data_IF_270328311468
#
_entry.id   IF_270328311468
#
_cell.length_a   1.000
_cell.length_b   1.000
_cell.length_c   1.000
_cell.angle_alpha   90.00
_cell.angle_beta   90.00
_cell.angle_gamma   90.00
#
_symmetry.space_group_name_H-M   'P 1'
#
loop_
_entity.id
_entity.type
_entity.pdbx_description
1 polymer ?
#
# COMPACT_ATOMS: atom_id res chain seq x y z
N UNK A 1 9.61 -15.57 23.75
CA UNK A 1 8.50 -15.67 23.71
C UNK A 1 7.72 -16.67 22.73
N UNK A 2 6.96 -17.77 22.90
CA UNK A 2 6.84 -18.75 22.25
C UNK A 2 5.81 -18.46 21.09
N UNK A 3 5.93 -19.24 19.57
CA UNK A 3 5.29 -18.83 18.77
C UNK A 3 4.05 -18.54 18.45
N UNK A 4 3.11 -19.11 19.71
CA UNK A 4 1.66 -18.77 20.29
C UNK A 4 1.49 -17.43 20.72
N UNK A 5 2.27 -16.78 21.10
CA UNK A 5 2.09 -15.37 21.72
C UNK A 5 2.02 -14.24 20.82
N UNK A 6 2.34 -14.41 19.74
CA UNK A 6 1.67 -13.28 18.58
C UNK A 6 0.59 -12.94 18.46
N UNK A 7 -0.08 -11.77 17.90
CA UNK A 7 -1.41 -11.96 17.55
C UNK A 7 -1.80 -12.53 15.96
N UNK A 8 -2.58 -13.12 15.78
CA UNK A 8 -2.78 -13.70 14.42
C UNK A 8 -2.54 -12.98 13.52
N UNK A 9 -3.22 -11.62 13.23
CA UNK A 9 -2.55 -11.23 11.80
C UNK A 9 -1.14 -11.02 11.83
N UNK A 10 -0.28 -10.69 12.39
CA UNK A 10 1.42 -10.80 12.66
C UNK A 10 2.24 -12.59 12.49
N UNK A 11 1.29 -13.39 12.33
CA UNK A 11 1.55 -14.76 12.52
C UNK A 11 0.95 -14.82 10.62
N UNK A 12 0.66 -14.62 10.38
CA UNK A 12 0.08 -14.53 9.01
C UNK A 12 0.45 -14.07 8.13
N UNK A 13 1.94 -12.73 8.34
CA UNK A 13 2.51 -11.97 7.23
C UNK A 13 4.09 -12.41 7.39
N UNK A 14 4.13 -13.06 8.75
CA UNK A 14 5.64 -14.21 8.73
C UNK A 14 4.94 -15.26 8.30
N UNK A 15 3.67 -15.70 8.05
CA UNK A 15 3.94 -17.19 6.99
C UNK A 15 3.62 -16.62 5.69
N UNK A 16 3.62 -15.52 5.04
CA UNK A 16 3.19 -14.90 3.98
C UNK A 16 4.42 -14.81 3.20
N UNK A 17 5.73 -14.17 4.53
CA UNK A 17 7.26 -13.72 4.15
C UNK A 17 7.88 -15.34 3.88
N UNK A 18 7.26 -16.27 4.31
CA UNK A 18 8.38 -17.91 4.02
C UNK A 18 7.48 -18.35 3.30
N UNK A 19 6.57 -18.13 2.37
CA UNK A 19 5.60 -19.02 1.67
C UNK A 19 5.90 -18.64 0.35
N UNK A 20 6.46 -19.66 -0.29
CA UNK A 20 6.69 -19.89 -1.65
C UNK A 20 6.16 -20.11 -3.07
N UNK A 21 4.77 -20.43 -1.95
CA UNK A 21 3.32 -20.28 -3.03
C UNK A 21 3.12 -18.77 -3.68
N UNK A 22 3.70 -17.75 -3.34
CA UNK A 22 3.24 -16.58 -3.99
C UNK A 22 4.70 -16.48 -4.85
N UNK A 23 5.78 -17.28 -4.91
CA UNK A 23 6.91 -17.02 -6.13
C UNK A 23 6.57 -17.01 -7.64
N UNK A 24 5.31 -17.67 -8.09
CA UNK A 24 4.85 -18.09 -9.39
C UNK A 24 4.43 -16.86 -9.44
N UNK A 25 3.88 -16.09 -8.93
CA UNK A 25 3.19 -14.72 -8.94
C UNK A 25 4.66 -14.06 -8.79
N UNK A 26 5.51 -13.68 -8.39
CA UNK A 26 6.14 -12.92 -8.93
C UNK A 26 7.52 -13.31 -9.82
N UNK A 27 7.20 -14.16 -10.19
CA UNK A 27 8.00 -14.34 -11.38
C UNK A 27 7.41 -14.06 -12.52
N UNK A 28 6.03 -14.00 -12.71
CA UNK A 28 5.10 -13.38 -13.68
C UNK A 28 5.12 -11.81 -13.39
N UNK A 29 4.93 -11.61 -12.46
CA UNK A 29 5.01 -9.90 -12.27
C UNK A 29 6.07 -9.46 -12.39
N UNK A 30 7.49 -10.19 -12.16
CA UNK A 30 8.90 -9.17 -12.17
C UNK A 30 9.49 -9.07 -13.66
N UNK A 31 8.79 -9.91 -15.02
CA UNK A 31 9.48 -8.92 -16.07
C UNK A 31 8.47 -7.78 -16.34
N UNK A 32 7.52 -7.41 -15.96
CA UNK A 32 6.46 -6.47 -15.78
C UNK A 32 6.59 -4.99 -15.42
N UNK A 33 7.24 -5.33 -14.29
CA UNK A 33 8.74 -4.27 -13.04
C UNK A 33 9.07 -4.25 -13.78
N UNK A 34 9.98 -5.02 -14.63
CA UNK A 34 11.77 -4.55 -15.01
C UNK A 34 11.45 -3.94 -16.71
N UNK A 35 10.19 -3.90 -17.18
CA UNK A 35 9.87 -3.34 -18.48
C UNK A 35 9.44 -1.83 -17.98
N UNK A 36 8.73 -1.81 -16.62
CA UNK A 36 7.64 -0.47 -16.20
C UNK A 36 8.72 0.21 -16.15
N UNK A 37 9.82 -0.64 -15.81
CA UNK A 37 11.30 0.24 -15.32
C UNK A 37 12.47 0.88 -15.89
N UNK A 38 12.45 0.30 -17.14
CA UNK A 38 13.69 0.37 -18.07
C UNK A 38 14.12 1.40 -18.26
N UNK A 39 13.03 2.87 -18.56
CA UNK A 39 13.44 3.94 -18.87
C UNK A 39 13.81 4.39 -17.48
N UNK A 40 14.86 5.49 -17.46
CA UNK A 40 15.34 5.91 -16.30
C UNK A 40 14.56 6.71 -15.45
N UNK A 41 13.72 7.92 -16.13
CA UNK A 41 13.29 9.12 -15.75
C UNK A 41 11.61 8.56 -15.19
N UNK A 42 11.27 7.71 -16.08
CA UNK A 42 10.07 7.00 -15.18
C UNK A 42 10.27 6.02 -14.45
N UNK A 43 11.02 5.26 -14.07
CA UNK A 43 11.68 5.06 -12.50
C UNK A 43 12.12 5.52 -11.48
N UNK A 44 12.62 6.92 -11.87
CA UNK A 44 12.74 8.03 -10.91
C UNK A 44 11.28 8.63 -10.58
N UNK A 45 10.46 8.54 -11.51
CA UNK A 45 9.21 9.49 -11.11
C UNK A 45 8.71 8.07 -9.99
N UNK A 46 8.32 7.43 -11.10
CA UNK A 46 7.10 6.23 -9.65
C UNK A 46 8.02 5.87 -8.62
N UNK A 47 9.38 5.51 -8.57
CA UNK A 47 9.80 5.83 -6.96
C UNK A 47 9.78 6.75 -6.55
N UNK A 48 9.07 8.19 -7.27
CA UNK A 48 8.89 9.71 -6.06
C UNK A 48 10.02 10.55 -6.36
N UNK A 49 11.49 10.41 -6.83
CA UNK A 49 12.44 11.63 -6.60
C UNK A 49 11.96 12.96 -6.92
N UNK A 50 10.70 12.98 -7.51
CA UNK A 50 11.17 14.69 -7.83
C UNK A 50 10.16 15.27 -6.54
N UNK A 51 9.45 14.20 -5.17
CA UNK A 51 8.90 14.85 -4.23
C UNK A 51 9.74 14.32 -3.25
N UNK A 52 10.75 13.28 -3.43
CA UNK A 52 11.99 12.87 -2.11
C UNK A 52 11.36 11.61 -1.12
N UNK A 53 9.74 10.94 -1.63
CA UNK A 53 9.06 10.29 -0.99
C UNK A 53 8.31 8.89 -2.21
N UNK A 54 8.32 8.16 -1.23
CA UNK A 54 8.05 7.28 -1.96
C UNK A 54 6.53 7.04 -2.88
N UNK A 55 6.05 7.18 -3.76
CA UNK A 55 5.22 7.80 -4.54
C UNK A 55 3.80 6.98 -4.31
N UNK A 56 3.71 5.37 -4.24
CA UNK A 56 2.69 4.60 -4.09
C UNK A 56 2.36 4.56 -2.39
N UNK A 57 2.43 4.58 -1.56
CA UNK A 57 1.67 5.36 0.09
C UNK A 57 1.19 6.55 -0.49
N UNK A 58 1.63 8.03 -1.23
CA UNK A 58 0.95 9.00 -1.29
C UNK A 58 -0.42 8.94 -2.28
N UNK A 59 0.04 7.66 -3.24
CA UNK A 59 -1.08 7.45 -4.32
C UNK A 59 -1.89 6.70 -3.78
N UNK A 60 -2.30 5.74 -2.46
CA UNK A 60 -2.90 5.08 -2.14
C UNK A 60 -4.21 5.75 -1.49
N UNK A 61 -3.83 7.09 -0.94
CA UNK A 61 -4.73 8.14 -0.09
C UNK A 61 -6.25 8.44 -1.19
N UNK A 62 -6.15 8.44 -2.13
CA UNK A 62 -6.71 9.02 -3.22
C UNK A 62 -7.66 7.93 -3.39
N UNK A 63 -7.71 6.55 -3.48
CA UNK A 63 -8.92 5.39 -4.06
C UNK A 63 -9.46 5.18 -2.61
N UNK A 64 -8.42 5.01 -1.56
CA UNK A 64 -9.31 4.95 -0.32
C UNK A 64 -10.61 5.93 0.24
N UNK A 65 -9.53 7.21 -0.16
CA UNK A 65 -10.54 8.45 -0.05
C UNK A 65 -11.87 8.87 -0.57
N UNK A 66 -11.76 8.29 -2.08
CA UNK A 66 -13.02 8.16 -2.98
C UNK A 66 -14.13 6.80 -2.53
N UNK A 67 -12.91 5.68 -1.81
CA UNK A 67 -13.96 5.02 -1.38
C UNK A 67 -14.61 5.07 0.07
N UNK A 68 -14.11 5.83 0.62
CA UNK A 68 -14.71 5.60 1.94
C UNK A 68 -15.75 7.00 1.60
N UNK A 69 -15.06 8.34 0.75
CA UNK A 69 -16.32 8.79 1.04
C UNK A 69 -17.47 8.37 -0.14
N UNK A 70 -17.64 7.82 -0.82
CA UNK A 70 -18.61 6.78 -1.63
C UNK A 70 -19.58 6.56 -0.65
N UNK A 71 -18.86 5.71 0.32
CA UNK A 71 -19.62 4.53 1.25
C UNK A 71 -20.54 5.47 2.56
N UNK A 72 -19.36 6.87 3.02
CA UNK A 72 -20.13 7.74 3.67
C UNK A 72 -21.12 8.24 3.02
N UNK A 73 -20.95 8.81 1.81
CA UNK A 73 -22.69 9.17 1.01
C UNK A 73 -23.66 7.86 1.08
N UNK A 74 -23.34 7.01 0.90
CA UNK A 74 -24.35 5.74 0.65
C UNK A 74 -25.12 5.50 2.05
N UNK A 75 -24.29 5.68 3.35
CA UNK A 75 -25.09 5.45 4.49
C UNK A 75 -25.74 6.60 4.92
N UNK A 76 -24.93 7.53 4.87
CA UNK A 76 -25.53 9.15 5.77
C UNK A 76 -26.32 10.36 4.59
N UNK A 77 -26.30 10.31 2.93
CA UNK A 77 -26.10 11.61 2.51
C UNK A 77 -27.29 11.43 1.94
N UNK A 78 -28.20 10.36 1.90
CA UNK A 78 -30.03 10.15 1.38
C UNK A 78 -29.60 10.18 -0.08
N UNK A 79 -31.10 10.26 -0.19
CA UNK A 79 -31.21 10.22 -2.02
C UNK A 79 -30.81 10.87 -2.96
N UNK A 80 -30.41 12.31 -2.03
CA UNK A 80 -29.46 13.41 -2.93
C UNK A 80 -28.29 13.31 -3.34
N UNK A 81 -27.40 11.97 -2.48
CA UNK A 81 -26.22 12.41 -2.33
C UNK A 81 -25.78 10.61 -3.63
N UNK A 82 -26.76 10.11 -3.62
CA UNK A 82 -26.17 8.66 -4.81
C UNK A 82 -25.69 9.44 -6.18
N UNK A 83 -26.04 9.98 -6.26
CA UNK A 83 -24.98 10.32 -7.78
C UNK A 83 -23.71 10.46 -7.69
N UNK A 84 -23.17 10.86 -6.68
CA UNK A 84 -21.93 11.92 -5.51
C UNK A 84 -21.36 10.82 -5.48
N UNK A 85 -22.03 9.87 -4.48
CA UNK A 85 -21.53 8.32 -4.11
C UNK A 85 -20.81 7.36 -5.40
N UNK A 86 -22.06 7.18 -6.27
CA UNK A 86 -21.38 6.58 -7.72
C UNK A 86 -20.76 7.31 -8.65
N UNK A 87 -20.27 8.51 -8.28
CA UNK A 87 -19.04 9.23 -8.99
C UNK A 87 -17.90 8.93 -8.37
N UNK A 88 -17.81 9.19 -7.00
CA UNK A 88 -16.78 9.03 -5.94
C UNK A 88 -16.19 7.70 -6.63
N UNK A 89 -17.29 6.70 -6.14
CA UNK A 89 -16.67 4.97 -6.44
C UNK A 89 -15.96 4.53 -8.06
N UNK A 90 -16.49 5.48 -8.71
CA UNK A 90 -15.56 5.44 -10.23
C UNK A 90 -14.70 5.96 -10.02
N UNK A 91 -14.19 6.91 -9.62
CA UNK A 91 -13.13 7.82 -9.42
C UNK A 91 -11.80 6.89 -8.87
N UNK A 92 -12.82 6.14 -7.83
CA UNK A 92 -11.54 5.46 -6.90
C UNK A 92 -11.16 4.03 -7.59
N UNK A 93 -12.31 3.71 -8.77
CA UNK A 93 -11.71 2.85 -9.46
C UNK A 93 -10.55 3.32 -10.77
N UNK A 94 -10.59 4.41 -11.30
CA UNK A 94 -9.77 4.99 -12.16
C UNK A 94 -8.43 5.23 -11.45
N UNK A 95 -8.27 5.71 -9.98
CA UNK A 95 -7.79 6.02 -9.50
C UNK A 95 -6.54 5.15 -9.21
N UNK A 96 -6.93 3.94 -8.76
CA UNK A 96 -6.69 2.93 -8.54
C UNK A 96 -5.45 2.13 -9.67
N UNK A 97 -5.87 2.48 -11.13
CA UNK A 97 -4.80 2.02 -11.53
C UNK A 97 -3.28 2.92 -11.55
N UNK A 98 -3.40 3.95 -12.02
CA UNK A 98 -2.29 4.46 -11.32
C UNK A 98 -1.22 4.24 -10.19
N UNK A 99 -2.34 3.99 -8.91
CA UNK A 99 -1.71 3.53 -7.49
C UNK A 99 -1.20 2.00 -8.09
N UNK A 100 -1.90 1.20 -8.39
CA UNK A 100 -1.02 0.15 -8.19
C UNK A 100 0.24 0.04 -9.52
N UNK A 101 0.54 0.60 -10.25
CA UNK A 101 1.49 1.44 -11.01
C UNK A 101 2.37 1.61 -10.78
N UNK A 102 2.09 2.56 -9.53
CA UNK A 102 3.19 2.99 -8.71
C UNK A 102 4.44 2.04 -7.23
N UNK A 103 2.61 1.15 -6.84
CA UNK A 103 3.17 0.19 -5.92
C UNK A 103 3.38 -1.10 -6.66
N UNK A 104 3.50 -1.61 -8.10
CA UNK A 104 4.58 -2.51 -9.06
C UNK A 104 5.64 -1.80 -9.03
N UNK A 105 6.18 -0.61 -9.36
CA UNK A 105 7.68 -0.46 -8.66
C UNK A 105 8.02 -0.38 -7.88
N UNK A 106 7.39 0.16 -6.11
CA UNK A 106 8.59 -0.54 -5.54
C UNK A 106 8.14 -1.36 -4.77
N UNK A 107 7.31 -2.42 -5.21
CA UNK A 107 7.38 -3.62 -5.15
C UNK A 107 9.10 -4.37 -5.80
N UNK A 108 9.20 -4.16 -6.75
CA UNK A 108 10.46 -4.86 -7.56
C UNK A 108 12.05 -4.43 -6.84
N UNK A 109 11.46 -2.97 -5.73
CA UNK A 109 13.10 -2.63 -5.12
C UNK A 109 13.10 -3.69 -3.49
N UNK A 110 12.09 -4.58 -3.73
CA UNK A 110 11.97 -5.26 -2.31
C UNK A 110 12.94 -7.10 -2.73
N UNK A 111 13.12 -7.24 -1.60
CA UNK A 111 13.71 -8.65 -1.39
C UNK A 111 12.65 -9.74 -1.70
N UNK A 112 12.97 -10.81 -1.56
CA UNK A 112 11.90 -12.26 -1.72
C UNK A 112 11.09 -12.00 -1.11
N UNK A 113 11.18 -11.54 0.24
CA UNK A 113 10.35 -11.89 1.11
C UNK A 113 9.21 -10.50 1.17
N UNK A 114 9.85 -9.06 0.81
CA UNK A 114 8.81 -8.49 0.67
C UNK A 114 8.04 -8.61 -0.42
N UNK A 115 8.51 -9.06 -1.78
CA UNK A 115 8.09 -9.46 -3.14
C UNK A 115 6.75 -10.50 -2.68
N UNK A 116 6.98 -11.20 -1.85
CA UNK A 116 6.34 -12.04 -1.21
C UNK A 116 4.47 -11.52 -0.85
N UNK A 117 4.46 -10.48 0.37
CA UNK A 117 3.87 -10.12 1.22
C UNK A 117 3.33 -8.64 -0.05
N UNK A 118 3.84 -8.37 -0.59
CA UNK A 118 3.37 -7.21 -1.85
C UNK A 118 2.65 -7.97 -2.76
N UNK A 119 2.79 -9.35 -3.08
CA UNK A 119 2.04 -10.15 -4.29
C UNK A 119 0.94 -10.17 -3.66
N UNK A 120 0.79 -10.43 -2.23
CA UNK A 120 -0.66 -11.16 -1.76
C UNK A 120 -1.53 -9.87 -1.54
N UNK A 121 -0.55 -8.64 -1.14
CA UNK A 121 -1.29 -7.25 -1.18
C UNK A 121 -1.74 -6.76 -2.53
N UNK A 122 -1.08 -7.00 -3.66
CA UNK A 122 -1.41 -6.56 -5.03
C UNK A 122 -3.06 -7.66 -5.24
N UNK A 123 -2.85 -8.83 -4.97
CA UNK A 123 -3.83 -9.58 -5.10
C UNK A 123 -5.40 -9.70 -4.62
N UNK A 124 -4.93 -9.01 -3.23
CA UNK A 124 -6.10 -8.20 -2.52
C UNK A 124 -6.35 -7.04 -3.08
N UNK A 125 -5.92 -5.98 -3.35
CA UNK A 125 -6.49 -5.15 -4.12
C UNK A 125 -6.84 -4.92 -5.83
N UNK A 126 -6.40 -6.09 -6.41
CA UNK A 126 -7.34 -6.54 -7.65
C UNK A 126 -8.38 -6.82 -7.28
N UNK A 127 -8.64 -7.78 -6.46
CA UNK A 127 -9.94 -8.06 -6.11
C UNK A 127 -10.71 -7.45 -5.45
N UNK A 128 -10.41 -6.34 -4.48
CA UNK A 128 -10.99 -4.98 -4.25
C UNK A 128 -11.36 -3.99 -5.42
N UNK A 129 -10.54 -3.51 -6.30
CA UNK A 129 -11.18 -2.85 -7.41
C UNK A 129 -11.52 -3.45 -7.85
N UNK A 130 -12.18 -4.90 -8.67
CA UNK A 130 -12.70 -5.60 -8.80
C UNK A 130 -13.78 -5.51 -8.87
N UNK A 131 -14.33 -5.84 -7.25
CA UNK A 131 -15.52 -5.94 -6.59
C UNK A 131 -15.93 -4.21 -6.76
N UNK A 132 -15.23 -3.13 -6.49
CA UNK A 132 -15.56 -2.30 -6.51
C UNK A 132 -16.16 -1.48 -7.81
N UNK A 133 -15.50 -1.93 -8.65
CA UNK A 133 -15.86 -1.70 -10.40
C UNK A 133 -17.54 -2.88 -10.60
N UNK A 134 -17.77 -3.85 -10.34
CA UNK A 134 -18.70 -4.37 -10.46
C UNK A 134 -20.19 -4.01 -9.19
N UNK A 135 -19.59 -3.59 -7.91
CA UNK A 135 -20.51 -2.70 -6.98
C UNK A 135 -21.00 -1.03 -7.81
N UNK A 136 -19.91 -0.46 -9.00
CA UNK A 136 -20.40 0.28 -9.76
C UNK A 136 -21.39 0.38 -10.86
N UNK A 137 -20.95 -1.05 -11.70
CA UNK A 137 -21.77 -1.24 -12.59
C UNK A 137 -23.28 -1.91 -11.71
N UNK A 138 -23.09 -2.67 -10.87
CA UNK A 138 -24.44 -2.85 -10.31
C UNK A 138 -25.23 -1.47 -10.19
N UNK A 139 -24.44 -0.49 -9.70
CA UNK A 139 -25.61 0.81 -9.42
C UNK A 139 -26.48 1.39 -10.49
N UNK A 140 -25.12 1.42 -11.88
CA UNK A 140 -25.70 2.04 -12.89
C UNK A 140 -26.81 0.98 -13.63
N UNK A 141 -26.90 -0.41 -13.58
CA UNK A 141 -28.18 -1.11 -13.85
C UNK A 141 -29.56 -0.89 -13.32
N UNK A 142 -29.24 -0.06 -11.93
CA UNK A 142 -30.71 -0.02 -10.84
C UNK A 142 -31.00 -0.76 -9.74
N UNK A 143 -29.61 -1.48 -9.73
CA UNK A 143 -29.49 -2.57 -8.22
C UNK A 143 -28.78 -1.88 -7.37
N UNK A 144 -29.30 -0.83 -6.96
CA UNK A 144 -28.32 -0.13 -6.23
C UNK A 144 -28.11 -0.63 -4.51
N UNK A 145 -29.15 -1.40 -4.15
CA UNK A 145 -28.95 -1.83 -2.88
C UNK A 145 -27.87 -3.05 -2.72
N UNK A 146 -27.81 -4.02 -3.96
CA UNK A 146 -26.64 -5.21 -4.19
C UNK A 146 -25.24 -4.24 -4.41
N UNK A 147 -25.09 -3.22 -5.25
CA UNK A 147 -24.33 -2.37 -5.45
C UNK A 147 -23.33 -2.15 -4.18
N UNK A 148 -24.02 -1.46 -3.23
CA UNK A 148 -23.87 -0.65 -1.81
C UNK A 148 -23.43 -2.18 -0.92
N UNK A 149 -24.09 -3.11 -0.91
CA UNK A 149 -23.04 -4.19 -0.42
C UNK A 149 -22.28 -4.62 -0.56
N UNK A 150 -21.96 -4.88 -2.07
CA UNK A 150 -20.40 -5.37 -2.99
C UNK A 150 -19.81 -4.51 -2.54
N UNK A 151 -19.80 -2.78 -2.27
CA UNK A 151 -18.67 -1.65 -1.84
C UNK A 151 -18.51 -2.13 -0.41
N UNK A 152 -19.37 -2.68 0.33
CA UNK A 152 -18.91 -2.93 1.84
C UNK A 152 -17.94 -3.90 1.61
N UNK A 153 -18.55 -5.45 0.81
CA UNK A 153 -17.35 -6.44 1.30
C UNK A 153 -16.21 -6.01 0.35
N UNK A 154 -16.12 -5.32 -0.54
CA UNK A 154 -14.91 -4.64 -1.22
C UNK A 154 -13.71 -3.49 -0.12
N UNK A 155 -14.83 -2.93 1.07
CA UNK A 155 -14.35 -2.21 2.01
C UNK A 155 -13.37 -3.18 2.59
N UNK A 156 -13.86 -4.81 3.03
CA UNK A 156 -13.45 -5.14 3.76
C UNK A 156 -11.92 -5.94 3.29
N UNK A 157 -12.48 -6.13 1.86
CA UNK A 157 -11.04 -6.55 1.21
C UNK A 157 -10.15 -5.70 1.49
N UNK A 158 -10.07 -4.27 1.14
CA UNK A 158 -8.90 -3.55 0.83
C UNK A 158 -8.64 -2.73 2.55
N UNK A 159 -9.48 -3.14 3.48
CA UNK A 159 -8.73 -3.15 4.96
C UNK A 159 -7.61 -4.31 5.07
N UNK A 160 -8.01 -5.85 4.66
CA UNK A 160 -7.35 -6.70 4.92
C UNK A 160 -6.01 -6.18 3.85
N UNK A 161 -5.77 -5.76 2.90
CA UNK A 161 -4.82 -5.21 2.11
C UNK A 161 -4.13 -4.24 2.91
N UNK A 162 -4.85 -3.63 3.73
CA UNK A 162 -4.24 -2.18 3.85
C UNK A 162 -3.13 -2.88 5.11
N UNK A 163 -3.59 -3.38 5.55
CA UNK A 163 -2.85 -4.30 6.95
C UNK A 163 -1.48 -4.70 6.04
N UNK A 164 -1.55 -5.72 5.09
CA UNK A 164 -0.34 -5.94 4.51
C UNK A 164 0.36 -4.66 3.96
N UNK A 165 -0.05 -3.55 3.45
CA UNK A 165 0.72 -1.98 3.21
C UNK A 165 1.22 -1.97 4.31
N UNK A 166 0.35 -1.66 5.35
CA UNK A 166 1.07 -1.04 6.86
C UNK A 166 2.51 -2.34 7.33
N UNK A 167 2.51 -3.64 7.36
CA UNK A 167 3.53 -4.15 6.97
C UNK A 167 4.50 -4.19 6.27
N UNK A 168 4.47 -4.21 5.04
CA UNK A 168 5.50 -3.70 4.01
C UNK A 168 6.24 -2.50 4.64
N UNK A 169 5.37 -1.30 4.97
CA UNK A 169 6.24 -0.12 5.25
C UNK A 169 6.95 -0.28 6.26
N UNK A 170 6.20 -0.12 7.35
CA UNK A 170 6.25 -0.25 8.89
C UNK A 170 7.53 -1.27 9.61
N UNK A 171 7.07 -2.54 8.98
CA UNK A 171 7.69 -3.53 9.39
C UNK A 171 8.44 -4.17 8.63
N UNK A 172 8.54 -3.90 6.85
CA UNK A 172 9.73 -4.49 6.58
C UNK A 172 10.03 -3.07 5.65
N UNK A 173 9.86 -1.51 5.58
CA UNK A 173 10.73 -0.62 5.31
C UNK A 173 10.78 -0.29 4.06
N UNK A 174 9.76 -0.95 2.96
CA UNK A 174 9.91 -1.01 1.94
C UNK A 174 8.59 -0.07 1.02
N UNK A 175 8.73 0.53 0.48
CA UNK A 175 10.16 0.97 -0.34
C UNK A 175 11.44 1.13 0.61
N UNK A 176 12.73 1.29 0.44
CA UNK A 176 13.60 1.70 1.16
C UNK A 176 13.55 3.37 0.59
N UNK A 177 14.22 3.65 2.12
CA UNK A 177 13.87 5.55 2.02
C UNK A 177 14.75 5.67 0.75
N UNK A 178 14.46 6.50 -0.18
CA UNK A 178 15.64 7.40 -1.13
C UNK A 178 16.65 7.57 -0.59
N UNK A 179 18.05 7.24 -1.40
CA UNK A 179 19.39 7.87 -0.88
C UNK A 179 19.29 9.37 -1.05
N UNK A 180 19.60 9.60 0.27
CA UNK A 180 19.79 11.03 0.18
C UNK A 180 21.02 11.19 -0.79
N UNK A 181 20.79 12.13 -1.82
CA UNK A 181 22.03 12.48 -3.31
C UNK A 181 23.01 11.83 -3.17
N UNK A 182 23.64 10.56 -3.60
CA UNK A 182 24.68 9.60 -3.62
C UNK A 182 26.42 11.05 -3.08
N UNK A 183 26.19 11.97 -3.88
CA UNK A 183 27.21 12.97 -3.78
C UNK A 183 26.92 13.75 -2.33
N UNK A 184 25.93 13.55 -1.44
CA UNK A 184 25.81 14.19 -0.56
C UNK A 184 26.63 13.77 0.87
N UNK A 185 28.01 14.84 1.41
CA UNK A 185 28.98 14.29 2.24
C UNK A 185 28.13 13.36 3.36
N UNK A 186 29.13 12.22 3.56
CA UNK A 186 28.23 11.70 4.84
C UNK A 186 28.94 12.83 5.81
N UNK A 187 27.62 12.58 6.66
CA UNK A 187 27.66 13.75 7.88
C UNK A 187 27.74 12.56 8.69
N UNK A 188 29.22 13.03 9.23
CA UNK A 188 29.36 12.16 10.38
C UNK A 188 28.83 13.19 11.27
N UNK A 189 27.99 12.50 12.21
CA UNK A 189 27.26 12.94 13.36
C UNK A 189 28.54 13.09 14.38
N UNK A 190 29.08 15.07 14.51
CA UNK A 190 30.23 14.66 15.61
C UNK A 190 29.38 14.03 16.88
N UNK A 191 29.73 13.26 17.74
CA UNK A 191 29.61 13.02 19.09
C UNK A 191 29.82 13.89 19.85
N UNK A 192 28.92 14.66 20.37
CA UNK A 192 28.71 16.28 21.09
C UNK A 192 29.66 15.49 21.99
N UNK A 193 30.16 16.36 22.60
CA UNK A 193 31.51 16.27 23.41
C UNK A 193 31.15 15.62 24.77
N UNK A 194 32.20 14.26 25.21
CA UNK A 194 31.61 13.40 26.35
C UNK A 194 31.45 14.71 27.56
N UNK A 195 30.64 14.32 28.03
CA UNK A 195 30.30 15.01 29.16
C UNK A 195 30.92 13.79 30.24
N UNK A 196 31.83 15.02 31.09
CA UNK A 196 32.73 14.05 31.93
C UNK A 196 32.10 13.31 33.00
N UNK A 197 32.03 12.42 33.35
CA UNK A 197 31.63 11.26 34.46
C UNK A 197 31.00 11.75 35.60
N UNK A 198 29.76 12.10 36.31
CA UNK A 198 29.54 12.49 37.33
C UNK A 198 29.74 10.97 38.05
N UNK A 199 30.84 11.37 39.29
CA UNK A 199 31.52 10.13 40.00
C UNK A 199 30.47 9.84 41.15
N UNK A 200 29.72 8.37 41.40
CA UNK A 200 28.71 8.27 41.93
C UNK A 200 29.17 7.66 43.52
N UNK A 201 30.53 8.29 44.24
CA UNK A 201 30.22 7.98 45.85
C UNK A 201 31.52 8.99 46.36
N UNK A 202 31.02 9.58 47.31
CA UNK A 202 31.83 9.89 48.47
C UNK A 202 32.76 10.90 49.13
N UNK A 203 32.27 12.18 49.53
CA UNK A 203 32.47 12.32 50.91
C UNK A 203 31.95 13.28 51.44
#
# INVERSE_FOLDING_TARGET
MSHTDRPAPLRWTHALEATDRLDPVVARLRPLADRLLEDPSRRALLHGAPIGHALHPLMTDLPLGLWMSSTTLDLLGGPRATRAADRLLGLGVLASAPTAVTGLADWALGDRRVQRVGSAHALLNVAAAALYGVSWLQRRRGARVRGIATSLVAGVVVTASGYLGGHLSVALKSPPPQAADPDAPDVVVDAGPDVPGVDPTGS
#
